data_IF_541718446651
#
_entry.id   IF_541718446651
#
_cell.length_a   1.000
_cell.length_b   1.000
_cell.length_c   1.000
_cell.angle_alpha   90.00
_cell.angle_beta   90.00
_cell.angle_gamma   90.00
#
_symmetry.space_group_name_H-M   'P 1'
#
loop_
_entity.id
_entity.type
_entity.pdbx_description
1 polymer ?
#
# COMPACT_ATOMS: atom_id res chain seq x y z
N UNK A 1 8.48 4.58 2.39
CA UNK A 1 7.40 2.92 2.64
C UNK A 1 7.72 2.78 4.21
N UNK A 2 6.75 3.65 5.08
CA UNK A 2 6.99 3.19 6.52
C UNK A 2 5.03 1.86 6.07
N UNK A 3 5.73 0.48 7.01
CA UNK A 3 4.37 -0.65 6.89
C UNK A 3 4.00 -0.73 8.17
N UNK A 4 3.00 -0.55 8.45
CA UNK A 4 1.99 -0.87 9.43
C UNK A 4 1.52 -2.37 9.72
N UNK A 5 1.53 -3.19 9.87
CA UNK A 5 0.96 -4.42 10.50
C UNK A 5 0.42 -5.16 11.78
N UNK A 6 -0.52 -5.07 12.09
CA UNK A 6 -1.15 -5.88 13.06
C UNK A 6 -1.71 -6.72 13.03
N UNK A 7 -1.94 -7.95 14.24
CA UNK A 7 -2.32 -8.85 14.53
C UNK A 7 -1.36 -10.20 14.11
N UNK A 8 -0.68 -10.22 13.96
CA UNK A 8 0.32 -11.29 13.49
C UNK A 8 1.04 -11.99 14.46
N UNK A 9 0.99 -13.34 14.66
CA UNK A 9 0.78 -14.28 16.00
C UNK A 9 3.08 -14.62 16.20
N UNK A 10 3.34 -14.35 14.74
CA UNK A 10 4.98 -14.80 14.86
C UNK A 10 5.32 -13.78 14.17
N UNK A 11 7.21 -13.47 14.50
CA UNK A 11 7.53 -12.60 13.67
C UNK A 11 7.98 -12.50 12.10
N UNK A 12 8.09 -14.24 12.10
CA UNK A 12 7.73 -14.93 10.89
C UNK A 12 7.02 -14.24 9.94
N UNK A 13 5.57 -14.50 10.27
CA UNK A 13 4.09 -14.01 9.43
C UNK A 13 4.48 -12.43 9.43
N UNK A 14 4.98 -11.66 10.11
CA UNK A 14 5.11 -10.10 10.44
C UNK A 14 6.00 -10.24 8.96
N UNK A 15 7.37 -10.63 8.94
CA UNK A 15 8.37 -10.42 7.52
C UNK A 15 7.69 -10.68 6.34
N UNK A 16 6.55 -11.57 6.34
CA UNK A 16 6.06 -12.44 4.69
C UNK A 16 4.82 -11.56 5.04
N UNK A 17 4.59 -11.04 5.68
CA UNK A 17 3.36 -10.05 5.38
C UNK A 17 3.87 -8.52 5.08
N UNK A 18 4.94 -8.39 5.50
CA UNK A 18 5.73 -7.03 5.25
C UNK A 18 6.08 -6.85 4.29
N UNK A 19 6.79 -8.41 3.30
CA UNK A 19 7.66 -8.41 2.07
C UNK A 19 6.20 -8.29 1.26
N UNK A 20 5.50 -9.04 1.32
CA UNK A 20 4.23 -9.07 0.80
C UNK A 20 3.37 -7.51 0.53
N UNK A 21 3.45 -6.83 1.69
CA UNK A 21 2.90 -5.49 1.63
C UNK A 21 3.30 -4.84 0.70
N UNK A 22 4.73 -4.56 0.86
CA UNK A 22 5.66 -3.75 0.13
C UNK A 22 5.65 -3.82 -1.40
N UNK A 23 5.45 -5.21 -1.60
CA UNK A 23 5.78 -5.32 -2.87
C UNK A 23 4.83 -5.46 -3.51
N UNK A 24 3.28 -5.50 -2.88
CA UNK A 24 1.70 -5.24 -3.66
C UNK A 24 1.62 -3.67 -3.62
N UNK A 25 2.06 -2.63 -2.42
CA UNK A 25 2.10 -1.24 -2.51
C UNK A 25 2.53 -0.37 -3.48
N UNK A 26 3.91 -1.33 -4.26
CA UNK A 26 4.86 -1.04 -5.05
C UNK A 26 4.64 -1.27 -6.59
N UNK A 27 4.07 -2.24 -6.85
CA UNK A 27 3.48 -2.55 -7.90
C UNK A 27 2.27 -2.18 -8.23
N UNK A 28 1.14 -1.49 -7.19
CA UNK A 28 -0.31 -0.88 -7.00
C UNK A 28 0.23 0.54 -7.43
N UNK A 29 1.25 1.01 -6.61
CA UNK A 29 2.04 2.99 -6.54
C UNK A 29 1.98 2.55 -8.50
N UNK A 30 2.87 2.22 -8.65
CA UNK A 30 3.43 2.42 -10.49
C UNK A 30 2.32 2.30 -11.04
N UNK A 31 1.27 1.45 -11.17
CA UNK A 31 0.23 1.19 -12.34
C UNK A 31 -0.68 2.52 -11.79
N UNK A 32 -1.18 3.09 -10.84
CA UNK A 32 -1.97 3.87 -10.60
C UNK A 32 -1.34 5.06 -10.93
N UNK A 33 0.04 5.66 -10.59
CA UNK A 33 0.84 6.77 -11.12
C UNK A 33 0.85 6.76 -12.63
N UNK A 34 0.97 5.79 -13.42
CA UNK A 34 0.74 5.65 -14.92
C UNK A 34 -0.37 5.98 -15.53
N UNK A 35 -1.81 5.85 -14.56
CA UNK A 35 -2.66 5.91 -15.06
C UNK A 35 -3.45 7.84 -14.88
N UNK A 36 -1.82 8.44 -14.73
CA UNK A 36 -2.46 10.01 -14.35
C UNK A 36 -1.07 10.89 -14.82
N UNK A 37 -1.62 11.59 -15.72
CA UNK A 37 -0.88 12.19 -16.77
C UNK A 37 0.20 13.25 -16.19
N UNK A 38 -0.32 13.97 -14.58
CA UNK A 38 -0.09 14.80 -13.87
C UNK A 38 -0.03 13.73 -12.13
N UNK A 39 1.00 12.98 -11.83
CA UNK A 39 0.90 12.29 -10.33
C UNK A 39 1.52 13.82 -9.42
N UNK A 40 0.91 13.74 -8.42
CA UNK A 40 0.86 14.98 -7.38
C UNK A 40 0.65 14.59 -6.14
N UNK A 41 0.64 12.90 -6.25
CA UNK A 41 0.41 12.21 -4.50
C UNK A 41 1.99 12.63 -4.17
N UNK A 42 2.67 12.40 -4.72
CA UNK A 42 4.59 12.27 -4.53
C UNK A 42 4.80 10.98 -4.30
N UNK A 43 5.85 10.01 -3.37
CA UNK A 43 6.30 8.29 -3.14
C UNK A 43 5.29 8.34 -2.52
N UNK A 44 5.67 6.77 -1.92
CA UNK A 44 4.86 6.16 -0.96
C UNK A 44 5.32 6.28 0.78
N UNK A 45 4.62 6.78 1.16
CA UNK A 45 4.88 7.41 2.76
C UNK A 45 4.42 6.17 3.78
N UNK A 46 3.34 5.72 3.63
CA UNK A 46 2.77 4.61 4.67
C UNK A 46 2.24 3.78 3.46
N UNK A 47 2.19 2.01 4.23
CA UNK A 47 0.87 1.22 4.02
C UNK A 47 0.57 0.49 5.04
N UNK A 48 -0.79 0.16 5.12
CA UNK A 48 -1.56 -0.77 5.88
C UNK A 48 -2.46 -1.96 5.18
N UNK A 49 -3.05 -2.31 6.14
CA UNK A 49 -4.15 -3.64 5.39
C UNK A 49 -5.13 -2.69 6.24
N UNK A 50 -6.49 -1.91 5.69
CA UNK A 50 -7.29 -2.14 6.62
C UNK A 50 -8.86 -3.00 6.55
N UNK A 51 -9.24 -2.86 7.78
CA UNK A 51 -10.24 -4.09 8.53
C UNK A 51 -11.24 -4.94 7.45
N UNK A 52 -11.45 -4.42 6.23
CA UNK A 52 -11.59 -5.80 5.08
C UNK A 52 -10.88 -6.02 4.11
N UNK A 53 -9.48 -5.84 4.34
CA UNK A 53 -8.75 -6.70 3.47
C UNK A 53 -7.72 -5.80 2.61
N UNK A 54 -8.14 -4.60 2.53
CA UNK A 54 -7.89 -4.03 1.47
C UNK A 54 -6.21 -3.19 1.71
N UNK A 55 -5.43 -3.19 0.66
CA UNK A 55 -4.20 -2.23 0.76
C UNK A 55 -4.25 -0.96 1.31
N UNK A 56 -4.12 0.07 1.89
CA UNK A 56 -4.50 1.21 1.74
C UNK A 56 -2.86 2.18 1.80
N UNK A 57 -3.08 2.61 0.93
CA UNK A 57 -1.25 3.72 0.59
C UNK A 57 -1.50 4.99 0.67
N UNK A 58 -1.00 5.60 1.93
CA UNK A 58 -0.74 6.96 1.98
C UNK A 58 0.75 7.45 1.44
N UNK A 59 0.37 8.76 0.88
CA UNK A 59 1.51 9.33 -0.03
C UNK A 59 1.73 10.30 0.83
N UNK A 60 3.04 11.45 0.15
CA UNK A 60 3.98 12.18 0.64
C UNK A 60 2.65 13.61 0.59
N UNK A 61 1.98 13.47 -0.54
CA UNK A 61 0.59 14.69 -0.47
C UNK A 61 -0.18 14.85 0.89
N UNK A 62 -0.35 13.69 1.56
CA UNK A 62 -0.86 13.52 2.75
C UNK A 62 -2.24 12.84 2.57
N UNK A 63 -2.46 12.94 1.03
CA UNK A 63 -3.71 11.67 0.76
C UNK A 63 -3.49 10.38 0.74
N UNK A 64 -4.76 9.87 0.82
CA UNK A 64 -4.58 7.85 0.45
C UNK A 64 -5.47 6.96 0.14
N UNK A 65 -5.15 6.10 -0.69
CA UNK A 65 -6.16 5.35 -2.05
C UNK A 65 -6.14 3.93 -0.96
N UNK A 66 -7.07 3.43 -1.45
CA UNK A 66 -7.68 2.15 -1.07
C UNK A 66 -7.13 0.87 -2.62
N UNK A 67 -6.64 -0.19 -2.06
CA UNK A 67 -6.07 -0.97 -3.58
C UNK A 67 -6.92 -2.25 -2.94
N UNK A 68 -7.34 -2.89 -4.17
CA UNK A 68 -7.75 -4.77 -3.89
C UNK A 68 -6.39 -5.30 -4.16
N UNK A 69 -6.68 -6.35 -4.38
CA UNK A 69 -5.78 -7.33 -4.57
C UNK A 69 -5.23 -7.36 -6.41
N UNK A 70 -6.22 -6.61 -7.32
CA UNK A 70 -5.86 -6.20 -8.47
C UNK A 70 -5.31 -5.33 -9.01
N UNK A 71 -4.96 -4.52 -7.79
CA UNK A 71 -4.54 -2.97 -7.86
C UNK A 71 -6.40 -2.21 -8.30
N UNK A 72 -6.92 -2.08 -8.45
CA UNK A 72 -8.12 -1.64 -8.69
C UNK A 72 -8.14 -0.49 -7.04
N UNK A 73 -8.27 1.12 -7.70
CA UNK A 73 -8.62 2.14 -6.93
C UNK A 73 -9.89 2.48 -6.27
N UNK A 74 -10.07 3.62 -5.43
CA UNK A 74 -10.62 4.18 -4.84
C UNK A 74 -10.35 5.22 -3.24
#
# INVERSE_FOLDING_TARGET
MHTVIKGTKTVEEFKQLKAYLEQRATEHFEEHKKAFENWKEGEIEKVWIDGKGNICIEYESGNWWHYNEQGEWW
#
